data_IF_452936670766
#
_entry.id   IF_452936670766
#
_cell.length_a   1.000
_cell.length_b   1.000
_cell.length_c   1.000
_cell.angle_alpha   90.00
_cell.angle_beta   90.00
_cell.angle_gamma   90.00
#
_symmetry.space_group_name_H-M   'P 1'
#
loop_
_entity.id
_entity.type
_entity.pdbx_description
1 polymer ?
#
# COMPACT_ATOMS: atom_id res chain seq x y z
N UNK A 1 2.94 -10.21 10.67
CA UNK A 1 2.53 -8.98 9.52
C UNK A 1 2.60 -10.13 8.76
N UNK A 2 0.98 -10.08 8.30
CA UNK A 2 0.61 -10.86 7.12
C UNK A 2 0.73 -9.86 5.54
N UNK A 3 2.14 -10.20 5.16
CA UNK A 3 2.82 -10.01 3.86
C UNK A 3 2.33 -10.57 2.93
N UNK A 4 1.74 -10.00 1.87
CA UNK A 4 0.91 -10.71 -0.04
C UNK A 4 2.06 -11.27 -0.26
N UNK A 5 2.07 -12.54 -1.19
CA UNK A 5 3.50 -12.87 -1.51
C UNK A 5 4.02 -12.01 -2.75
N UNK A 6 3.28 -11.22 -3.38
CA UNK A 6 3.50 -10.65 -4.65
C UNK A 6 3.81 -8.72 -4.03
N UNK A 7 4.59 -8.71 -2.47
CA UNK A 7 4.93 -7.63 -1.80
C UNK A 7 5.87 -7.72 -2.35
N UNK A 8 6.59 -6.92 -3.25
CA UNK A 8 8.10 -6.13 -3.12
C UNK A 8 8.61 -5.39 -2.55
N UNK A 9 7.83 -4.44 -1.61
CA UNK A 9 8.45 -3.54 -0.55
C UNK A 9 7.64 -4.03 0.90
N UNK A 10 8.12 -4.34 1.46
CA UNK A 10 8.20 -4.52 2.95
C UNK A 10 8.02 -3.52 3.74
N UNK A 11 7.09 -2.93 4.77
CA UNK A 11 7.13 -2.04 5.79
C UNK A 11 8.65 -1.80 6.03
N UNK A 12 9.42 -2.74 6.14
CA UNK A 12 11.31 -2.13 6.76
C UNK A 12 11.56 -1.87 5.76
N UNK A 13 11.65 -1.98 4.43
CA UNK A 13 12.14 -1.68 3.67
C UNK A 13 11.55 -0.38 2.92
N UNK A 14 10.10 0.23 3.23
CA UNK A 14 10.02 1.51 3.36
C UNK A 14 10.65 2.54 4.07
N UNK A 15 10.37 2.49 5.23
CA UNK A 15 11.23 2.69 6.13
C UNK A 15 12.69 3.21 5.93
N UNK A 16 13.52 2.20 5.32
CA UNK A 16 14.99 2.49 4.70
C UNK A 16 15.30 3.34 3.59
N UNK A 17 14.04 3.11 2.72
CA UNK A 17 14.13 4.05 1.41
C UNK A 17 13.93 5.70 2.18
N UNK A 18 12.97 5.57 2.65
CA UNK A 18 12.73 6.70 3.55
C UNK A 18 13.86 7.39 4.42
N UNK A 19 14.67 6.92 5.08
CA UNK A 19 15.33 6.73 5.70
C UNK A 19 17.28 7.18 4.73
N UNK A 20 17.23 6.85 3.44
CA UNK A 20 18.35 6.97 2.81
C UNK A 20 17.93 8.29 1.71
N UNK A 21 16.36 8.22 1.77
CA UNK A 21 16.63 9.14 0.93
C UNK A 21 16.34 11.11 1.89
N UNK A 22 16.16 10.71 2.76
CA UNK A 22 16.22 12.19 4.00
C UNK A 22 17.55 12.10 4.53
N UNK A 23 18.14 11.78 4.92
CA UNK A 23 19.21 11.39 5.71
C UNK A 23 20.57 11.38 4.76
N UNK A 24 20.26 10.11 3.74
CA UNK A 24 21.52 9.64 3.12
C UNK A 24 21.46 10.87 2.02
N UNK A 25 20.59 11.12 1.65
CA UNK A 25 20.60 12.34 0.26
C UNK A 25 19.95 11.16 -1.27
N UNK A 26 20.15 10.04 -1.21
CA UNK A 26 20.35 8.78 -1.68
C UNK A 26 18.93 9.47 -3.09
N UNK A 27 19.56 9.08 -4.37
CA UNK A 27 18.41 9.71 -5.37
C UNK A 27 17.50 8.37 -6.00
N UNK A 28 16.55 9.37 -6.31
CA UNK A 28 15.45 8.07 -6.31
C UNK A 28 15.69 7.00 -7.47
N UNK A 29 16.81 7.36 -8.43
CA UNK A 29 17.29 6.16 -9.52
C UNK A 29 18.05 5.20 -8.70
N UNK A 30 19.23 5.59 -7.99
CA UNK A 30 19.57 4.48 -7.54
C UNK A 30 18.77 3.71 -6.86
N UNK A 31 17.80 4.94 -5.43
CA UNK A 31 16.73 3.90 -4.93
C UNK A 31 15.92 2.34 -5.73
N UNK A 32 15.54 3.01 -7.19
CA UNK A 32 15.07 2.15 -7.89
C UNK A 32 15.21 0.82 -8.53
N UNK A 33 16.97 1.16 -8.91
CA UNK A 33 17.79 0.20 -9.00
C UNK A 33 18.04 -1.04 -7.88
N UNK A 34 18.44 -0.29 -6.65
CA UNK A 34 18.88 -1.40 -5.46
C UNK A 34 17.45 -1.99 -5.54
N UNK A 35 16.51 -1.87 -5.39
CA UNK A 35 14.91 -2.40 -5.13
C UNK A 35 14.53 -3.12 -6.12
N UNK A 36 15.11 -2.89 -7.25
CA UNK A 36 14.60 -3.51 -8.59
C UNK A 36 12.77 -3.19 -8.54
N UNK A 37 12.40 -2.28 -8.57
CA UNK A 37 11.13 -1.56 -8.78
C UNK A 37 11.42 0.09 -9.52
N UNK A 38 9.62 -0.14 -10.20
CA UNK A 38 9.79 1.07 -10.88
C UNK A 38 9.75 2.72 -10.17
N UNK A 39 10.55 3.76 -10.90
CA UNK A 39 10.66 4.91 -10.19
C UNK A 39 9.10 5.31 -9.76
N UNK A 40 8.12 5.12 -10.68
CA UNK A 40 6.76 5.76 -10.14
C UNK A 40 6.17 4.47 -8.42
N UNK A 41 7.25 3.46 -8.22
CA UNK A 41 6.93 2.40 -6.69
C UNK A 41 7.63 3.26 -5.79
N UNK A 42 9.25 3.90 -5.51
CA UNK A 42 9.47 4.71 -5.14
C UNK A 42 9.03 6.09 -4.76
N UNK A 43 8.63 6.80 -5.51
CA UNK A 43 7.54 7.81 -5.41
C UNK A 43 6.71 7.77 -4.49
N UNK A 44 5.20 6.58 -4.52
CA UNK A 44 4.28 6.20 -3.96
C UNK A 44 5.04 5.37 -2.31
N UNK A 45 6.11 5.20 -2.00
CA UNK A 45 6.41 5.01 -1.11
C UNK A 45 6.97 6.69 -0.31
N UNK A 46 7.70 7.40 -1.09
CA UNK A 46 7.89 8.67 -0.38
C UNK A 46 6.60 9.17 -0.09
N UNK A 47 5.59 9.03 -0.48
CA UNK A 47 4.50 9.71 -0.63
C UNK A 47 3.60 9.08 0.60
N UNK A 48 4.07 8.02 0.48
CA UNK A 48 3.28 7.54 2.03
C UNK A 48 4.06 7.53 3.10
N UNK A 49 4.94 7.46 3.08
CA UNK A 49 6.30 8.05 4.21
C UNK A 49 6.19 8.94 4.87
N UNK A 50 5.89 10.66 3.91
CA UNK A 50 5.17 11.55 4.37
C UNK A 50 4.20 11.84 5.29
N UNK A 51 3.47 10.96 4.75
CA UNK A 51 1.86 10.53 6.35
C UNK A 51 2.27 9.79 6.95
N UNK A 52 3.52 9.09 7.21
CA UNK A 52 3.58 8.22 8.06
C UNK A 52 3.03 6.91 7.89
N UNK A 53 2.45 6.93 6.76
CA UNK A 53 1.96 5.41 6.57
C UNK A 53 2.62 4.22 5.64
N UNK A 54 3.49 4.42 6.83
CA UNK A 54 5.07 3.13 6.55
C UNK A 54 4.06 1.48 7.17
N UNK A 55 3.40 1.55 8.25
CA UNK A 55 2.53 -0.11 8.20
C UNK A 55 1.96 -0.85 6.77
N UNK A 56 1.57 -1.95 6.57
CA UNK A 56 0.85 -2.31 5.44
C UNK A 56 -0.54 -2.24 5.88
N UNK A 57 -1.22 -1.47 4.81
CA UNK A 57 -2.61 -1.12 4.97
C UNK A 57 -3.64 -2.14 4.87
N UNK A 58 -4.51 -2.07 5.19
CA UNK A 58 -5.62 -3.02 4.68
C UNK A 58 -6.31 -2.47 3.87
N UNK A 59 -6.94 -3.50 2.98
CA UNK A 59 -7.79 -3.06 1.67
C UNK A 59 -9.04 -2.97 1.63
N UNK A 60 -9.16 -2.93 3.03
CA UNK A 60 -10.46 -2.51 3.07
C UNK A 60 -10.95 -0.92 2.98
N UNK A 61 -11.22 -1.09 1.57
CA UNK A 61 -12.46 0.61 1.38
C UNK A 61 -13.15 0.75 2.51
N UNK A 62 -13.48 2.43 2.41
CA UNK A 62 -14.49 2.78 3.32
C UNK A 62 -15.70 2.50 2.98
N UNK A 63 -16.12 2.40 1.14
CA UNK A 63 -16.89 2.20 0.49
C UNK A 63 -17.83 1.16 1.14
N UNK A 64 -16.60 -0.19 1.32
CA UNK A 64 -17.10 -1.46 1.98
C UNK A 64 -17.74 -1.24 3.23
N UNK A 65 -17.47 -0.39 3.90
CA UNK A 65 -17.86 0.17 5.74
C UNK A 65 -19.27 0.51 5.62
N UNK A 66 -19.71 0.98 4.40
CA UNK A 66 -20.77 1.50 4.75
C UNK A 66 -22.30 1.13 4.67
N UNK A 67 -23.17 1.08 4.97
CA UNK A 67 -24.53 0.24 5.41
C UNK A 67 -25.26 0.41 3.78
N UNK A 68 -25.21 1.33 3.05
CA UNK A 68 -25.87 1.36 1.58
C UNK A 68 -24.80 0.15 0.78
N UNK A 69 -23.74 0.37 0.78
CA UNK A 69 -22.68 -0.81 0.34
C UNK A 69 -23.36 -2.52 0.65
N UNK A 70 -22.91 -1.96 2.15
CA UNK A 70 -23.85 -3.44 2.97
C UNK A 70 -25.10 -3.90 2.41
N UNK A 71 -25.94 -3.37 2.16
CA UNK A 71 -27.69 -3.10 1.78
C UNK A 71 -27.22 -3.67 0.10
N UNK A 72 -26.79 -3.14 -0.50
CA UNK A 72 -26.66 -3.78 -1.95
C UNK A 72 -26.12 -5.05 -1.84
N UNK A 73 -25.34 -5.74 -1.50
CA UNK A 73 -24.87 -6.49 -1.08
C UNK A 73 -25.42 -7.82 -0.79
N UNK A 74 -26.10 -7.85 0.44
CA UNK A 74 -27.08 -8.31 0.77
C UNK A 74 -28.42 -8.24 -0.17
N UNK A 75 -28.52 -7.69 -0.49
CA UNK A 75 -29.73 -7.89 -1.90
C UNK A 75 -29.71 -8.73 -3.30
N UNK A 76 -27.86 -8.49 -3.47
CA UNK A 76 -27.50 -9.44 -4.37
C UNK A 76 -27.37 -10.79 -3.87
N UNK A 77 -27.28 -10.97 -2.56
CA UNK A 77 -27.25 -12.21 -1.94
C UNK A 77 -28.53 -13.12 -1.82
N UNK A 78 -28.94 -12.27 -1.40
CA UNK A 78 -31.02 -13.06 -1.60
C UNK A 78 -31.30 -12.98 -2.94
N UNK A 79 -31.08 -12.21 -3.77
CA UNK A 79 -31.40 -12.83 -4.75
C UNK A 79 -31.01 -13.96 -6.00
N UNK A 80 -29.39 -14.82 -5.30
CA UNK A 80 -28.41 -15.98 -5.58
C UNK A 80 -29.07 -16.88 -5.47
N UNK A 81 -29.87 -16.86 -3.97
CA UNK A 81 -30.00 -17.95 -2.95
C UNK A 81 -31.89 -18.32 -3.50
N UNK A 82 -32.87 -17.17 -3.96
CA UNK A 82 -34.16 -17.70 -4.93
C UNK A 82 -33.80 -18.33 -6.18
#
# INVERSE_FOLDING_TARGET
MKIHKNTRLTPHHRQVIWLAYTQNKESVTSLARRYMVSRQTIYRVLKAARGRLLAPQNSTNNRCKQAYYGMRRLTKVERAIQ
#
